data_IF_778041760301
#
_entry.id   IF_778041760301
#
_cell.length_a   1.000
_cell.length_b   1.000
_cell.length_c   1.000
_cell.angle_alpha   90.00
_cell.angle_beta   90.00
_cell.angle_gamma   90.00
#
_symmetry.space_group_name_H-M   'P 1'
#
loop_
_entity.id
_entity.type
_entity.pdbx_description
1 polymer ?
#
# COMPACT_ATOMS: atom_id res chain seq x y z
N UNK A 1 28.08 -5.23 -18.29
CA UNK A 1 29.27 -4.82 -18.03
C UNK A 1 28.91 -3.52 -17.16
N UNK A 2 29.32 -3.77 -15.96
CA UNK A 2 29.16 -2.82 -14.65
C UNK A 2 29.73 -1.66 -15.24
N UNK A 3 28.82 -0.41 -15.36
CA UNK A 3 29.62 0.34 -15.62
C UNK A 3 30.87 0.81 -14.86
N UNK A 4 32.05 0.59 -14.99
CA UNK A 4 33.04 1.52 -14.40
C UNK A 4 32.95 3.03 -14.59
N UNK A 5 32.00 3.79 -14.34
CA UNK A 5 32.43 4.96 -14.42
C UNK A 5 33.73 5.41 -13.61
N UNK A 6 34.55 6.42 -13.51
CA UNK A 6 35.12 6.95 -13.47
C UNK A 6 35.21 7.45 -12.03
N UNK A 7 33.89 8.10 -11.95
CA UNK A 7 32.80 8.73 -10.98
C UNK A 7 32.61 7.47 -9.38
N UNK A 8 32.66 6.33 -9.71
CA UNK A 8 32.76 5.01 -8.50
C UNK A 8 33.74 5.58 -7.59
N UNK A 9 34.90 5.62 -8.56
CA UNK A 9 36.25 5.53 -7.09
C UNK A 9 36.64 7.05 -6.72
N UNK A 10 35.44 8.12 -6.59
CA UNK A 10 36.16 9.08 -6.04
C UNK A 10 34.85 9.34 -4.92
N UNK A 11 35.86 9.26 -3.50
CA UNK A 11 35.11 9.72 -2.53
C UNK A 11 34.17 11.09 -1.74
N UNK A 12 34.38 12.26 -3.10
CA UNK A 12 33.64 13.02 -2.98
C UNK A 12 32.27 12.79 -3.74
N UNK A 13 32.33 11.75 -4.90
CA UNK A 13 30.88 12.12 -5.41
C UNK A 13 29.95 11.19 -4.21
N UNK A 14 28.62 12.03 -4.48
CA UNK A 14 27.77 11.43 -4.02
C UNK A 14 26.50 10.56 -5.38
N UNK A 15 26.44 9.39 -4.83
CA UNK A 15 25.76 8.34 -5.90
C UNK A 15 23.99 8.66 -5.21
N UNK A 16 23.64 8.13 -6.38
CA UNK A 16 21.95 8.28 -6.34
C UNK A 16 21.25 6.57 -6.78
N UNK A 17 20.80 5.84 -6.00
CA UNK A 17 20.06 4.82 -6.25
C UNK A 17 18.75 5.02 -7.38
N UNK A 18 18.33 4.68 -8.24
CA UNK A 18 17.22 5.21 -8.83
C UNK A 18 16.57 3.63 -9.62
N UNK A 19 16.96 2.21 -9.44
CA UNK A 19 17.22 1.39 -10.25
C UNK A 19 15.94 0.91 -9.96
N UNK A 20 14.73 0.95 -9.57
CA UNK A 20 13.03 0.76 -9.48
C UNK A 20 12.94 -1.18 -9.29
N UNK A 21 12.54 -1.75 -10.31
CA UNK A 21 12.33 -3.45 -9.68
C UNK A 21 13.70 -3.88 -9.70
N UNK A 22 14.75 -3.13 -9.80
CA UNK A 22 16.25 -3.59 -9.43
C UNK A 22 16.71 -3.24 -8.28
N UNK A 23 16.13 -2.69 -7.61
CA UNK A 23 16.66 -1.64 -6.06
C UNK A 23 16.86 -2.96 -5.14
N UNK A 24 16.51 -3.90 -4.88
CA UNK A 24 17.32 -4.67 -4.03
C UNK A 24 18.40 -5.39 -4.70
N UNK A 25 18.63 -5.62 -5.80
CA UNK A 25 19.73 -5.99 -6.60
C UNK A 25 20.90 -5.24 -6.24
N UNK A 26 20.93 -3.83 -6.54
CA UNK A 26 21.37 -2.70 -6.42
C UNK A 26 22.14 -2.46 -5.18
N UNK A 27 20.82 -2.43 -4.03
CA UNK A 27 21.01 -2.47 -2.54
C UNK A 27 22.20 -3.79 -2.48
N UNK A 28 22.29 -4.86 -2.64
CA UNK A 28 22.84 -6.20 -2.62
C UNK A 28 24.44 -5.64 -2.52
N UNK A 29 24.74 -5.18 -4.25
CA UNK A 29 25.86 -4.51 -3.98
C UNK A 29 26.90 -3.84 -2.88
N UNK A 30 26.26 -3.00 -2.40
CA UNK A 30 26.40 -1.93 -1.48
C UNK A 30 26.34 -2.61 0.24
N UNK A 31 25.79 -3.99 -0.04
CA UNK A 31 25.42 -4.34 1.65
C UNK A 31 23.87 -3.96 1.93
N UNK A 32 22.95 -3.05 1.29
CA UNK A 32 21.51 -2.93 1.95
C UNK A 32 20.80 -3.80 1.67
N UNK A 33 19.76 -3.75 2.06
CA UNK A 33 18.64 -4.63 2.13
C UNK A 33 17.22 -3.98 1.69
N UNK A 34 17.21 -3.20 0.34
CA UNK A 34 16.29 -2.11 0.39
C UNK A 34 15.16 -2.83 0.01
N UNK A 35 13.86 -2.42 0.89
CA UNK A 35 12.59 -2.87 0.95
C UNK A 35 11.60 -2.43 0.01
N UNK A 36 12.26 -3.20 -1.34
CA UNK A 36 11.08 -2.57 -2.27
C UNK A 36 10.79 -4.55 -3.17
N UNK A 37 9.79 -4.78 -2.77
CA UNK A 37 9.34 -5.44 -3.76
C UNK A 37 8.54 -5.66 -4.90
N UNK A 38 8.51 -6.03 -6.24
CA UNK A 38 7.71 -5.51 -7.10
C UNK A 38 6.30 -6.89 -6.77
N UNK A 39 5.06 -5.94 -7.09
CA UNK A 39 4.10 -6.11 -7.75
C UNK A 39 3.43 -6.48 -8.97
N UNK A 40 2.89 -7.55 -9.15
CA UNK A 40 1.83 -7.47 -10.86
C UNK A 40 0.92 -6.23 -10.86
N UNK A 41 1.03 -5.69 -11.68
CA UNK A 41 0.00 -4.40 -12.45
C UNK A 41 -0.47 -4.47 -13.17
N UNK A 42 -1.70 -5.00 -14.00
CA UNK A 42 -2.43 -5.11 -15.36
C UNK A 42 -3.40 -3.57 -15.57
N UNK A 43 -3.89 -3.90 -16.65
CA UNK A 43 -5.15 -2.93 -16.86
C UNK A 43 -5.07 -3.48 -18.58
N UNK A 44 -6.62 -3.11 -18.73
CA UNK A 44 -7.16 -3.80 -20.05
C UNK A 44 -7.31 -2.65 -20.93
N UNK A 45 -6.46 -2.58 -22.28
CA UNK A 45 -7.09 -1.65 -23.28
C UNK A 45 -8.18 -2.45 -23.99
N UNK A 46 -9.40 -1.20 -24.44
CA UNK A 46 -10.24 -2.18 -25.21
C UNK A 46 -10.25 -1.73 -26.48
N UNK A 47 -11.09 -2.50 -27.14
CA UNK A 47 -11.25 -1.60 -28.58
C UNK A 47 -12.22 -0.16 -28.86
N UNK A 48 -12.01 0.24 -30.19
CA UNK A 48 -12.16 1.56 -30.23
C UNK A 48 -13.64 1.78 -29.51
N UNK A 49 -14.46 2.68 -28.95
CA UNK A 49 -16.01 3.24 -28.92
C UNK A 49 -16.53 4.40 -30.33
N UNK A 50 -17.68 3.97 -30.72
CA UNK A 50 -18.15 4.27 -31.74
C UNK A 50 -18.23 6.20 -30.99
N UNK A 51 -18.50 6.59 -30.28
CA UNK A 51 -18.84 7.72 -29.02
C UNK A 51 -17.76 8.65 -29.21
N UNK A 52 -16.65 7.47 -28.40
CA UNK A 52 -15.16 8.31 -28.01
C UNK A 52 -14.37 8.98 -29.44
N UNK A 53 -14.97 8.07 -31.07
CA UNK A 53 -14.62 7.97 -31.88
C UNK A 53 -15.07 9.94 -32.45
N UNK A 54 -16.62 9.47 -32.17
CA UNK A 54 -17.05 11.02 -32.80
C UNK A 54 -16.81 12.21 -32.29
N UNK A 55 -15.97 12.30 -30.87
CA UNK A 55 -15.83 13.65 -30.06
C UNK A 55 -14.83 13.76 -30.58
N UNK A 56 -13.72 12.97 -30.88
CA UNK A 56 -12.44 13.03 -31.44
C UNK A 56 -12.72 13.36 -32.80
N UNK A 57 -13.61 13.28 -33.97
CA UNK A 57 -13.83 13.98 -34.91
C UNK A 57 -14.23 15.37 -35.01
N UNK A 58 -14.92 15.88 -33.96
CA UNK A 58 -15.29 16.99 -33.45
C UNK A 58 -14.70 17.60 -32.66
N UNK A 59 -13.34 17.15 -32.30
CA UNK A 59 -12.50 18.18 -31.50
C UNK A 59 -12.54 18.75 -30.34
N UNK A 60 -13.57 17.62 -29.78
CA UNK A 60 -13.61 17.73 -28.26
C UNK A 60 -12.45 17.22 -27.37
N UNK A 61 -12.02 17.92 -26.02
CA UNK A 61 -11.36 17.41 -25.53
C UNK A 61 -11.74 15.81 -24.76
N UNK A 62 -10.26 15.36 -24.03
CA UNK A 62 -10.87 14.08 -23.45
C UNK A 62 -11.49 13.81 -22.60
N UNK A 63 -12.08 12.93 -22.07
CA UNK A 63 -13.09 13.23 -20.79
C UNK A 63 -12.07 13.18 -19.49
N UNK A 64 -12.65 13.58 -18.80
CA UNK A 64 -11.87 13.18 -17.67
C UNK A 64 -11.58 11.55 -16.66
N UNK A 65 -10.14 11.51 -16.02
CA UNK A 65 -10.04 10.46 -15.65
C UNK A 65 -11.10 9.85 -14.60
N UNK A 66 -11.80 9.16 -14.73
CA UNK A 66 -12.89 8.70 -13.57
C UNK A 66 -11.67 7.84 -12.50
N UNK A 67 -11.92 8.03 -11.59
CA UNK A 67 -11.80 6.92 -10.63
C UNK A 67 -13.12 6.36 -10.04
N UNK A 68 -12.90 5.31 -9.78
CA UNK A 68 -13.73 4.18 -8.57
C UNK A 68 -13.26 3.91 -7.62
N UNK A 69 -13.45 4.48 -6.40
CA UNK A 69 -12.77 3.98 -5.17
C UNK A 69 -13.42 2.63 -4.75
N UNK A 70 -14.73 2.48 -4.80
CA UNK A 70 -15.46 1.43 -3.76
C UNK A 70 -15.00 0.20 -4.47
N UNK A 71 -14.62 -0.01 -5.84
CA UNK A 71 -14.60 -0.88 -6.66
C UNK A 71 -12.72 -0.93 -6.96
N UNK A 72 -12.16 0.14 -6.39
CA UNK A 72 -10.53 0.51 -6.19
C UNK A 72 -9.95 0.25 -7.93
N UNK A 73 -10.61 1.18 -8.83
CA UNK A 73 -10.25 1.31 -10.17
C UNK A 73 -9.93 2.32 -10.91
N UNK A 74 -9.52 3.14 -11.86
CA UNK A 74 -9.30 4.11 -13.04
C UNK A 74 -9.84 3.76 -14.24
N UNK A 75 -10.38 4.29 -15.30
CA UNK A 75 -11.04 4.42 -16.33
C UNK A 75 -11.02 5.78 -16.60
N UNK A 76 -10.17 5.76 -18.08
CA UNK A 76 -9.46 7.04 -19.21
C UNK A 76 -9.89 6.50 -20.65
N UNK A 77 -10.21 7.70 -21.22
CA UNK A 77 -9.49 7.16 -22.72
C UNK A 77 -8.76 6.56 -23.46
N UNK A 78 -8.02 5.90 -23.93
CA UNK A 78 -7.01 5.80 -25.19
C UNK A 78 -7.68 5.05 -26.05
N UNK A 79 -6.72 5.86 -27.16
CA UNK A 79 -6.77 5.50 -28.43
C UNK A 79 -7.76 5.04 -29.01
N UNK A 80 -8.97 5.96 -28.95
CA UNK A 80 -10.46 5.88 -29.46
C UNK A 80 -11.01 4.58 -28.50
N UNK A 81 -10.83 4.02 -27.58
CA UNK A 81 -11.56 3.35 -26.90
C UNK A 81 -11.47 3.64 -25.26
N UNK A 82 -11.36 2.18 -24.50
CA UNK A 82 -10.53 2.82 -23.13
C UNK A 82 -9.54 2.34 -22.39
N UNK A 83 -8.95 2.56 -21.41
CA UNK A 83 -8.29 2.08 -20.42
C UNK A 83 -9.04 1.92 -19.11
N UNK A 84 -8.99 0.35 -18.22
CA UNK A 84 -9.29 0.17 -17.17
C UNK A 84 -7.91 -0.38 -16.23
N UNK A 85 -7.78 0.19 -15.15
CA UNK A 85 -6.90 0.06 -14.64
C UNK A 85 -7.24 -0.05 -12.95
N UNK A 86 -7.55 -1.44 -12.52
CA UNK A 86 -7.65 -2.16 -11.27
C UNK A 86 -6.35 -2.32 -10.55
N UNK A 87 -6.84 -1.90 -9.17
CA UNK A 87 -5.85 -2.24 -8.31
C UNK A 87 -6.66 -3.52 -7.27
N UNK A 88 -6.45 -4.80 -8.28
CA UNK A 88 -6.85 -5.67 -7.89
C UNK A 88 -7.13 -6.80 -6.73
N UNK A 89 -7.30 -7.31 -5.86
CA UNK A 89 -7.42 -7.82 -4.66
C UNK A 89 -6.54 -9.79 -5.38
N UNK A 90 -5.24 -9.93 -4.84
CA UNK A 90 -4.68 -10.90 -5.02
C UNK A 90 -3.45 -10.73 -5.80
N UNK A 91 -3.26 -9.61 -6.42
CA UNK A 91 -2.17 -9.39 -7.05
C UNK A 91 -1.09 -9.92 -6.58
N UNK A 92 -0.04 -10.75 -7.15
CA UNK A 92 1.40 -11.53 -6.40
C UNK A 92 2.09 -10.69 -6.35
N UNK A 93 3.29 -10.72 -5.14
CA UNK A 93 4.63 -9.98 -5.34
C UNK A 93 5.09 -10.75 -6.54
N UNK A 94 6.11 -9.99 -6.99
CA UNK A 94 7.02 -10.81 -8.35
C UNK A 94 8.79 -9.95 -7.91
N UNK A 95 9.39 -11.34 -8.89
CA UNK A 95 10.83 -10.87 -8.77
C UNK A 95 11.15 -11.34 -6.91
N UNK A 96 10.51 -11.94 -6.10
CA UNK A 96 10.97 -12.08 -4.84
C UNK A 96 12.32 -11.88 -4.58
N UNK A 97 13.44 -12.68 -5.58
CA UNK A 97 14.73 -12.66 -5.13
C UNK A 97 15.51 -11.58 -6.00
N UNK A 98 14.61 -10.74 -6.76
CA UNK A 98 15.06 -9.32 -7.80
C UNK A 98 14.71 -10.51 -9.76
N UNK A 99 14.33 -9.26 -10.15
CA UNK A 99 14.37 -9.54 -11.78
C UNK A 99 16.18 -10.63 -12.08
N UNK A 100 15.75 -11.58 -13.44
CA UNK A 100 17.12 -11.63 -13.78
C UNK A 100 17.78 -10.75 -13.82
N UNK A 101 19.13 -10.65 -14.35
CA UNK A 101 20.27 -9.50 -15.13
C UNK A 101 19.68 -9.69 -16.07
N UNK A 102 19.07 -10.47 -17.13
CA UNK A 102 18.99 -10.06 -18.33
C UNK A 102 16.95 -10.34 -18.86
N UNK A 103 16.74 -9.26 -17.80
CA UNK A 103 15.14 -9.43 -17.66
C UNK A 103 14.86 -7.86 -18.21
N UNK A 104 14.94 -7.56 -19.39
CA UNK A 104 14.44 -6.77 -20.27
C UNK A 104 13.30 -6.71 -20.92
N UNK A 105 11.92 -5.58 -20.93
CA UNK A 105 10.79 -5.33 -20.93
C UNK A 105 9.48 -6.18 -20.76
N UNK A 106 9.86 -7.24 -19.99
CA UNK A 106 8.79 -8.14 -19.32
C UNK A 106 7.76 -7.66 -18.67
N UNK A 107 6.73 -8.48 -19.87
CA UNK A 107 5.36 -8.63 -19.38
C UNK A 107 4.91 -9.83 -18.98
N UNK A 108 4.06 -9.90 -18.17
CA UNK A 108 3.43 -11.23 -17.28
C UNK A 108 2.36 -11.64 -18.50
N UNK A 109 1.82 -12.89 -18.14
CA UNK A 109 0.37 -13.03 -18.73
C UNK A 109 -0.58 -12.45 -17.95
N UNK A 110 -1.56 -12.21 -18.71
CA UNK A 110 -3.12 -11.18 -18.48
C UNK A 110 -3.74 -12.51 -17.25
N UNK A 111 -4.11 -12.10 -16.49
CA UNK A 111 -5.08 -12.62 -15.09
C UNK A 111 -6.58 -11.84 -15.21
N UNK A 112 -7.37 -12.46 -16.37
CA UNK A 112 -8.68 -11.95 -16.58
C UNK A 112 -9.38 -12.18 -14.98
N UNK A 113 -9.35 -13.74 -14.57
CA UNK A 113 -10.40 -13.94 -13.18
C UNK A 113 -10.12 -13.03 -12.19
N UNK A 114 -8.94 -12.34 -12.64
CA UNK A 114 -8.68 -11.04 -11.64
C UNK A 114 -9.29 -9.86 -11.51
N UNK A 115 -9.55 -9.56 -12.84
CA UNK A 115 -10.02 -8.02 -13.38
C UNK A 115 -11.46 -8.53 -13.51
N UNK A 116 -12.27 -9.52 -13.71
CA UNK A 116 -13.52 -9.35 -13.68
C UNK A 116 -14.38 -8.81 -12.87
N UNK A 117 -13.92 -8.66 -11.53
CA UNK A 117 -14.89 -8.06 -10.60
C UNK A 117 -14.86 -6.30 -10.61
N UNK A 118 -13.19 -6.18 -11.02
CA UNK A 118 -13.67 -4.15 -11.65
C UNK A 118 -14.10 -4.06 -13.15
N UNK A 119 -14.02 -5.22 -13.83
CA UNK A 119 -14.58 -5.19 -15.40
C UNK A 119 -16.03 -4.98 -14.84
N UNK A 120 -16.73 -5.53 -14.20
CA UNK A 120 -18.62 -6.05 -14.02
C UNK A 120 -18.73 -4.92 -13.53
N UNK A 121 -18.02 -4.22 -12.16
CA UNK A 121 -18.62 -2.77 -11.56
C UNK A 121 -18.32 -1.54 -12.60
N UNK A 122 -17.05 -1.51 -13.45
CA UNK A 122 -17.08 -0.28 -14.74
C UNK A 122 -18.55 -0.72 -15.26
N UNK A 123 -18.28 -2.13 -15.71
CA UNK A 123 -19.65 -2.15 -16.96
C UNK A 123 -20.71 -1.42 -16.27
N UNK A 124 -21.32 -1.52 -14.67
CA UNK A 124 -22.09 -1.37 -14.15
C UNK A 124 -22.11 0.38 -14.09
N UNK A 125 -21.32 0.87 -13.85
CA UNK A 125 -20.50 2.14 -13.55
C UNK A 125 -20.93 3.48 -15.27
N UNK A 126 -20.01 2.69 -16.08
CA UNK A 126 -20.47 3.23 -17.38
C UNK A 126 -20.45 2.18 -18.43
N UNK A 127 -21.79 1.96 -18.62
CA UNK A 127 -22.56 0.81 -19.48
C UNK A 127 -21.57 0.83 -21.20
N UNK A 128 -21.17 1.90 -21.53
CA UNK A 128 -20.91 2.05 -22.69
C UNK A 128 -19.20 1.07 -22.59
N UNK A 129 -18.59 1.22 -21.57
CA UNK A 129 -17.53 0.22 -21.75
C UNK A 129 -18.12 -1.32 -21.76
N UNK A 130 -19.32 -1.43 -21.55
CA UNK A 130 -19.61 -3.15 -21.84
C UNK A 130 -20.24 -3.19 -23.38
N UNK A 131 -19.88 -2.15 -24.03
CA UNK A 131 -19.92 -2.19 -25.60
C UNK A 131 -18.86 -2.43 -26.50
N UNK A 132 -17.72 -2.74 -26.16
CA UNK A 132 -16.74 -2.89 -26.24
C UNK A 132 -15.72 -4.21 -25.99
N UNK A 133 -15.09 -5.17 -26.93
CA UNK A 133 -14.30 -5.63 -26.65
C UNK A 133 -12.85 -5.64 -25.93
N UNK A 134 -12.67 -6.39 -25.64
CA UNK A 134 -11.19 -6.44 -24.73
C UNK A 134 -10.02 -6.57 -25.89
N UNK A 135 -9.10 -5.65 -26.24
CA UNK A 135 -7.99 -5.76 -27.27
C UNK A 135 -6.60 -6.19 -26.13
N UNK A 136 -6.66 -5.65 -25.59
CA UNK A 136 -5.21 -6.38 -24.92
C UNK A 136 -5.31 -5.92 -23.21
N UNK A 137 -4.72 -6.88 -22.64
CA UNK A 137 -4.09 -6.66 -21.23
C UNK A 137 -2.54 -6.93 -20.93
N UNK A 138 -2.59 -5.65 -20.90
CA UNK A 138 -0.83 -5.63 -20.02
C UNK A 138 -0.63 -5.99 -18.56
N UNK A 139 -0.15 -6.48 -18.12
CA UNK A 139 0.47 -7.07 -17.06
C UNK A 139 2.16 -6.72 -16.79
N UNK A 140 2.47 -5.92 -15.72
CA UNK A 140 3.41 -5.91 -15.71
C UNK A 140 4.09 -5.69 -14.02
N UNK A 141 5.55 -5.52 -13.71
CA UNK A 141 5.99 -5.19 -12.42
C UNK A 141 6.08 -4.18 -12.29
N UNK A 142 5.50 -3.59 -10.90
CA UNK A 142 5.21 -2.10 -10.78
C UNK A 142 6.50 -2.26 -8.95
N UNK A 143 7.50 -1.15 -9.30
CA UNK A 143 8.13 -1.44 -7.46
C UNK A 143 7.18 -0.65 -6.63
N UNK A 144 7.07 -1.56 -5.65
CA UNK A 144 6.29 -1.54 -4.60
C UNK A 144 7.44 -1.53 -3.31
N UNK A 145 6.87 -0.78 -2.03
CA UNK A 145 7.25 -0.95 -0.95
C UNK A 145 5.67 -1.22 0.30
N UNK A 146 6.09 -1.64 1.75
CA UNK A 146 5.14 -1.71 2.60
C UNK A 146 4.07 -1.04 3.07
N UNK A 147 4.35 0.54 2.53
CA UNK A 147 3.71 1.66 2.91
C UNK A 147 3.27 2.10 1.67
N UNK A 148 3.58 1.59 0.72
CA UNK A 148 3.12 2.13 -0.94
C UNK A 148 4.00 3.69 -1.20
N UNK A 149 4.49 3.80 -0.57
CA UNK A 149 5.38 5.19 -0.83
C UNK A 149 6.71 4.93 -0.81
N UNK A 150 7.44 6.17 -1.83
CA UNK A 150 9.13 5.82 -2.30
C UNK A 150 9.87 5.80 -0.96
N UNK A 151 11.33 5.45 -0.98
CA UNK A 151 12.12 5.64 -0.36
C UNK A 151 13.36 6.60 -0.92
N UNK A 152 13.34 7.89 -0.52
CA UNK A 152 13.85 8.78 -0.65
C UNK A 152 14.62 9.86 0.64
N UNK A 153 16.12 9.65 0.06
CA UNK A 153 17.19 9.95 1.01
C UNK A 153 17.76 9.46 1.61
N UNK A 154 19.24 9.38 2.55
CA UNK A 154 20.63 8.72 2.62
C UNK A 154 20.26 7.77 2.65
N UNK A 155 20.64 6.50 2.15
CA UNK A 155 21.15 5.01 2.66
C UNK A 155 21.78 5.02 4.15
N UNK A 156 20.84 3.99 5.08
CA UNK A 156 21.43 4.31 6.51
C UNK A 156 22.61 3.30 6.18
N UNK A 157 23.61 3.54 7.25
CA UNK A 157 24.90 2.58 7.64
C UNK A 157 25.83 3.09 6.57
N UNK A 158 25.90 4.02 5.19
CA UNK A 158 26.17 4.04 4.28
C UNK A 158 26.72 5.89 3.64
N UNK A 159 27.96 5.90 3.98
CA UNK A 159 28.23 7.52 3.57
C UNK A 159 27.85 8.03 1.81
N UNK A 160 27.85 9.10 1.42
CA UNK A 160 27.26 9.25 0.11
C UNK A 160 26.59 8.83 -0.94
N UNK A 161 25.96 7.41 -0.20
CA UNK A 161 24.77 6.81 -1.01
C UNK A 161 23.40 6.99 -0.48
N UNK A 162 22.60 7.31 -1.86
CA UNK A 162 21.11 7.85 -1.36
C UNK A 162 20.22 6.76 -1.94
N UNK A 163 19.28 7.55 -1.91
CA UNK A 163 18.17 6.03 -2.32
C UNK A 163 16.76 7.38 -2.88
N UNK A 164 16.01 6.48 -3.85
CA UNK A 164 15.37 7.17 -4.98
C UNK A 164 14.44 6.44 -5.38
N UNK A 165 14.23 4.89 -4.77
CA UNK A 165 13.61 4.00 -5.02
C UNK A 165 11.95 3.77 -4.75
N UNK A 166 11.86 2.65 -5.26
CA UNK A 166 9.88 2.04 -5.11
C UNK A 166 8.82 3.36 -5.69
N UNK A 167 9.35 3.64 -5.99
CA UNK A 167 8.13 4.62 -6.82
C UNK A 167 7.01 3.76 -7.49
N UNK A 168 6.24 3.66 -7.28
CA UNK A 168 4.60 2.91 -7.55
C UNK A 168 4.33 3.88 -8.47
N UNK A 169 4.16 5.66 -8.24
CA UNK A 169 3.60 6.34 -9.05
C UNK A 169 4.69 7.43 -10.00
N UNK A 170 5.75 6.80 -10.13
CA UNK A 170 6.83 7.40 -10.79
C UNK A 170 6.98 8.68 -11.18
N UNK A 171 6.10 8.97 -12.46
CA UNK A 171 5.56 10.18 -13.01
C UNK A 171 5.25 11.16 -12.15
N UNK A 172 4.29 10.83 -11.76
CA UNK A 172 3.61 11.65 -10.55
C UNK A 172 4.49 12.48 -9.57
N UNK A 173 5.03 11.29 -9.18
CA UNK A 173 6.16 11.70 -7.74
C UNK A 173 7.81 12.38 -8.10
N UNK A 174 8.38 12.24 -9.37
CA UNK A 174 9.19 11.88 -9.82
C UNK A 174 10.25 13.43 -9.84
N UNK A 175 9.71 14.37 -10.05
CA UNK A 175 9.45 15.49 -9.94
C UNK A 175 9.96 16.49 -8.94
N UNK A 176 8.90 16.36 -7.52
CA UNK A 176 9.05 16.43 -6.36
C UNK A 176 9.86 15.73 -5.67
N UNK A 177 10.14 14.47 -5.72
CA UNK A 177 10.93 13.51 -4.82
C UNK A 177 12.64 13.83 -5.45
N UNK A 178 12.73 14.13 -7.12
CA UNK A 178 14.20 14.37 -7.21
C UNK A 178 14.52 15.95 -6.65
N UNK A 179 13.72 16.52 -6.58
CA UNK A 179 14.27 18.62 -6.29
C UNK A 179 14.63 17.97 -4.36
N UNK A 180 13.70 17.58 -3.83
CA UNK A 180 13.65 17.44 -2.63
C UNK A 180 15.24 16.49 -2.22
N UNK A 181 15.28 15.36 -2.65
CA UNK A 181 16.50 15.17 -2.63
C UNK A 181 17.67 15.75 -2.84
N UNK A 182 17.82 16.31 -4.03
CA UNK A 182 18.59 17.54 -4.86
C UNK A 182 19.30 18.46 -3.52
N UNK A 183 18.08 18.75 -2.88
CA UNK A 183 17.82 20.13 -1.98
C UNK A 183 18.89 19.58 -0.51
N UNK A 184 18.49 18.10 -0.39
CA UNK A 184 19.05 17.46 0.86
C UNK A 184 20.45 16.93 0.81
N UNK A 185 20.71 16.61 -0.16
CA UNK A 185 22.11 16.58 -0.75
C UNK A 185 23.03 17.43 -0.85
N UNK A 186 22.44 18.80 -1.47
CA UNK A 186 23.08 19.76 -1.17
C UNK A 186 23.29 20.34 -0.03
N UNK A 187 22.36 20.79 0.91
CA UNK A 187 22.03 21.46 2.10
C UNK A 187 22.22 20.83 3.10
N UNK A 188 21.72 19.39 3.14
CA UNK A 188 22.03 18.63 4.00
C UNK A 188 20.78 18.25 4.73
N UNK A 189 19.85 19.08 4.61
CA UNK A 189 18.59 18.51 5.08
C UNK A 189 17.22 18.53 3.88
N UNK A 190 16.50 18.30 3.87
CA UNK A 190 15.49 18.66 3.11
C UNK A 190 14.70 19.86 3.41
N UNK A 191 13.33 20.52 2.38
CA UNK A 191 12.72 21.91 3.14
C UNK A 191 11.44 21.86 3.39
N UNK A 192 11.19 20.31 2.90
CA UNK A 192 10.28 19.47 3.49
C UNK A 192 9.97 18.36 4.70
N UNK A 193 9.39 18.34 5.06
CA UNK A 193 9.05 16.72 6.12
C UNK A 193 8.93 15.70 5.04
N UNK A 194 9.95 14.49 5.12
CA UNK A 194 10.80 13.63 4.38
C UNK A 194 10.47 12.42 5.47
N UNK A 195 9.77 12.01 6.40
CA UNK A 195 9.89 11.01 7.40
C UNK A 195 8.83 9.95 6.81
N UNK A 196 8.28 10.48 6.05
CA UNK A 196 6.89 9.69 5.18
C UNK A 196 7.56 8.53 4.27
N UNK A 197 8.64 9.28 3.86
CA UNK A 197 9.41 8.59 2.83
C UNK A 197 10.89 8.35 2.78
N UNK A 198 11.32 8.60 4.34
CA UNK A 198 12.68 8.19 4.77
C UNK A 198 12.98 7.12 4.92
N UNK A 199 14.25 6.69 4.18
CA UNK A 199 14.95 5.05 4.20
C UNK A 199 15.03 4.25 5.78
N UNK A 200 14.99 5.25 6.48
CA UNK A 200 14.77 5.42 8.07
C UNK A 200 13.58 4.48 8.51
N UNK A 201 12.43 5.04 7.60
CA UNK A 201 11.42 4.59 8.35
C UNK A 201 10.97 2.67 8.40
N UNK A 202 11.99 1.93 7.48
CA UNK A 202 12.54 0.64 7.50
C UNK A 202 13.69 0.13 8.20
N UNK A 203 13.34 -1.30 8.94
CA UNK A 203 14.56 -1.37 9.66
C UNK A 203 14.50 -3.51 9.12
N UNK A 204 15.65 -3.85 9.88
CA UNK A 204 15.53 -5.36 9.45
C UNK A 204 14.38 -6.54 9.24
N UNK A 205 13.49 -5.78 10.29
CA UNK A 205 12.32 -6.63 10.53
C UNK A 205 11.83 -6.46 8.75
N UNK A 206 11.92 -6.07 8.13
CA UNK A 206 11.30 -5.77 6.45
C UNK A 206 11.65 -7.36 5.42
N UNK A 207 11.90 -8.14 6.06
CA UNK A 207 11.66 -9.98 5.95
C UNK A 207 11.30 -9.35 4.17
N UNK A 208 11.90 -10.62 3.42
CA UNK A 208 11.17 -10.97 2.11
C UNK A 208 10.16 -11.56 2.09
N UNK A 209 9.76 -12.41 3.44
CA UNK A 209 8.06 -12.31 3.95
C UNK A 209 7.05 -11.67 4.46
N UNK A 210 7.60 -10.17 5.13
CA UNK A 210 7.13 -9.46 5.30
C UNK A 210 6.57 -8.31 3.90
N UNK A 211 7.66 -8.08 3.28
CA UNK A 211 7.48 -7.58 2.04
C UNK A 211 6.14 -8.32 1.37
N UNK A 212 6.45 -9.37 0.56
CA UNK A 212 5.88 -10.18 -0.20
C UNK A 212 4.12 -9.74 0.81
N UNK A 213 3.68 -9.91 2.02
CA UNK A 213 2.37 -10.15 2.80
C UNK A 213 1.82 -8.60 2.87
N UNK A 214 2.95 -7.68 3.16
CA UNK A 214 2.50 -6.27 3.38
C UNK A 214 2.13 -5.62 2.04
N UNK A 215 3.04 -5.74 0.94
CA UNK A 215 3.18 -4.63 -0.51
C UNK A 215 1.86 -5.99 -1.00
N UNK A 216 1.44 -6.30 -1.08
CA UNK A 216 0.26 -7.51 -1.93
C UNK A 216 -0.89 -6.76 -1.39
N UNK A 217 -0.81 -6.63 -0.23
CA UNK A 217 -1.83 -5.70 1.04
C UNK A 217 -1.88 -4.45 0.67
N UNK A 218 -0.91 -3.85 0.36
CA UNK A 218 -0.99 -2.02 0.14
C UNK A 218 -1.11 -2.23 -1.25
N UNK A 219 -0.53 -2.91 -2.18
CA UNK A 219 -1.19 -2.31 -3.43
C UNK A 219 -2.69 -2.64 -3.66
N UNK A 220 -3.25 -3.51 -2.90
CA UNK A 220 -4.89 -3.49 -3.25
C UNK A 220 -5.96 -2.31 -2.52
N UNK A 221 -4.95 -1.92 -1.62
CA UNK A 221 -5.88 -1.00 -0.86
C UNK A 221 -5.43 0.40 -0.95
N UNK A 222 -4.29 1.13 -1.73
CA UNK A 222 -4.07 1.81 -2.21
C UNK A 222 -4.56 2.68 -2.53
N UNK A 223 -6.04 2.86 -3.42
CA UNK A 223 -6.59 3.83 -4.03
C UNK A 223 -8.50 3.42 -3.50
N UNK A 224 -8.79 2.73 -2.32
CA UNK A 224 -9.97 1.91 -2.06
C UNK A 224 -10.10 3.21 -0.73
N UNK A 225 -11.31 3.46 -0.36
CA UNK A 225 -11.32 3.94 1.06
C UNK A 225 -11.70 2.77 1.89
N UNK A 226 -11.41 3.80 3.09
CA UNK A 226 -10.69 3.19 4.27
C UNK A 226 -12.09 4.30 5.40
N UNK A 227 -12.65 3.25 6.27
CA UNK A 227 -12.69 3.56 7.12
C UNK A 227 -12.26 4.11 8.26
N UNK A 228 -12.61 4.75 9.38
CA UNK A 228 -12.29 5.87 10.28
C UNK A 228 -11.87 4.52 11.17
N UNK A 229 -10.38 4.17 11.57
CA UNK A 229 -9.30 3.54 12.58
C UNK A 229 -9.34 2.12 11.91
N UNK A 230 -9.62 1.81 10.52
CA UNK A 230 -9.36 0.48 10.12
C UNK A 230 -7.50 0.12 9.61
N UNK A 231 -7.71 -0.92 10.68
CA UNK A 231 -6.62 -1.57 10.54
C UNK A 231 -5.78 -2.74 9.75
N UNK A 232 -4.90 -2.13 9.40
CA UNK A 232 -4.49 -3.46 8.54
C UNK A 232 -4.00 -4.25 9.03
N UNK A 233 -4.68 -5.33 8.10
CA UNK A 233 -3.86 -7.07 9.25
C UNK A 233 -2.84 -7.27 8.99
N UNK A 234 -2.05 -7.81 7.07
CA UNK A 234 -1.05 -8.66 6.69
C UNK A 234 0.17 -7.91 7.98
N UNK A 235 1.02 -9.12 8.34
CA UNK A 235 2.49 -9.43 8.90
C UNK A 235 2.13 -8.67 9.98
N UNK A 236 0.90 -8.71 10.61
CA UNK A 236 0.70 -9.04 11.96
C UNK A 236 1.06 -10.21 13.04
N UNK A 237 1.34 -9.91 14.17
CA UNK A 237 1.85 -8.92 15.21
C UNK A 237 3.52 -8.48 14.29
N UNK A 238 3.43 -7.34 14.25
CA UNK A 238 5.37 -7.49 13.92
C UNK A 238 6.12 -6.77 15.24
N UNK A 239 5.51 -6.06 16.47
CA UNK A 239 6.44 -5.89 17.23
C UNK A 239 5.32 -5.87 18.44
N UNK A 240 5.57 -6.66 19.70
CA UNK A 240 4.94 -7.50 20.87
C UNK A 240 5.50 -6.49 21.91
N UNK A 241 5.00 -5.84 23.15
CA UNK A 241 5.17 -5.54 24.32
C UNK A 241 5.17 -7.17 25.09
N UNK A 242 5.89 -7.50 26.10
CA UNK A 242 6.30 -8.21 27.36
C UNK A 242 4.50 -8.38 27.70
N UNK A 243 3.77 -7.74 27.60
CA UNK A 243 2.20 -7.95 28.05
C UNK A 243 1.34 -8.01 27.27
N UNK A 244 1.59 -8.22 25.86
CA UNK A 244 0.88 -8.37 24.71
C UNK A 244 0.37 -9.70 25.28
N UNK A 245 0.58 -10.65 25.22
CA UNK A 245 -0.21 -11.97 25.56
C UNK A 245 -1.62 -11.93 26.62
N UNK A 246 -0.92 -11.36 27.63
CA UNK A 246 -1.85 -11.16 28.73
C UNK A 246 -3.13 -10.26 28.65
N UNK A 247 -2.53 -9.35 27.90
CA UNK A 247 -3.61 -8.33 27.28
C UNK A 247 -4.45 -9.21 26.07
N UNK A 248 -4.54 -9.93 25.35
CA UNK A 248 -4.80 -10.58 24.21
C UNK A 248 -5.82 -11.72 25.03
N UNK A 249 -5.57 -12.26 26.49
CA UNK A 249 -6.33 -13.49 26.99
C UNK A 249 -7.38 -12.40 28.07
N UNK A 250 -6.91 -10.77 28.29
CA UNK A 250 -7.74 -10.03 28.64
C UNK A 250 -9.32 -9.66 27.49
N UNK A 251 -8.86 -9.63 25.93
CA UNK A 251 -9.47 -9.28 25.03
C UNK A 251 -9.35 -8.38 24.87
N UNK A 252 -8.11 -7.63 24.57
CA UNK A 252 -7.54 -6.67 23.96
C UNK A 252 -7.77 -6.89 22.42
N UNK A 253 -8.80 -5.82 21.87
CA UNK A 253 -8.19 -5.25 20.50
C UNK A 253 -6.87 -4.73 20.11
N UNK A 254 -6.08 -5.05 19.61
CA UNK A 254 -5.49 -4.01 19.26
C UNK A 254 -4.88 -3.34 17.44
N UNK A 255 -4.45 -2.21 18.02
CA UNK A 255 -4.02 -1.21 16.94
C UNK A 255 -2.41 -1.07 16.33
N UNK A 256 -2.18 -0.91 15.26
CA UNK A 256 -0.71 -0.89 15.05
C UNK A 256 -0.15 0.26 14.93
N UNK A 257 0.86 1.22 15.87
CA UNK A 257 1.52 2.10 16.45
C UNK A 257 3.31 2.03 15.73
N UNK A 258 3.13 2.47 14.73
CA UNK A 258 4.53 2.19 14.45
C UNK A 258 5.25 1.11 14.53
N UNK A 259 4.56 0.19 14.25
CA UNK A 259 4.40 -1.34 13.90
C UNK A 259 4.46 -2.07 15.49
N UNK A 260 4.49 -1.66 16.44
CA UNK A 260 4.00 -2.02 18.09
C UNK A 260 2.92 -2.22 18.03
N UNK A 261 2.14 -3.47 18.33
CA UNK A 261 0.65 -3.89 19.25
C UNK A 261 0.46 -2.88 20.08
N UNK A 262 -0.79 -2.29 20.38
CA UNK A 262 -0.94 -1.37 21.50
C UNK A 262 -2.20 -2.18 21.75
N UNK A 263 -2.92 -1.93 22.98
CA UNK A 263 -4.40 -2.40 23.20
C UNK A 263 -5.40 -1.13 22.96
N UNK A 264 -6.29 -1.20 21.84
CA UNK A 264 -7.05 0.09 21.80
C UNK A 264 -8.19 -0.01 22.48
N UNK A 265 -9.14 -0.93 23.02
CA UNK A 265 -9.85 -1.33 23.58
C UNK A 265 -10.02 -2.91 24.38
N UNK A 266 -10.69 -2.95 25.10
CA UNK A 266 -10.83 -4.63 25.88
C UNK A 266 -12.73 -4.83 25.49
N UNK A 267 -12.55 -6.35 24.30
CA UNK A 267 -13.62 -6.89 24.43
C UNK A 267 -14.28 -7.86 25.30
N UNK A 268 -15.25 -7.84 25.88
CA UNK A 268 -16.04 -7.90 26.79
C UNK A 268 -15.67 -9.70 26.55
N UNK A 269 -15.70 -11.13 27.72
CA UNK A 269 -15.54 -12.21 27.04
C UNK A 269 -16.59 -12.96 26.64
N UNK A 270 -17.67 -12.49 26.45
CA UNK A 270 -18.85 -12.60 25.79
C UNK A 270 -19.45 -11.78 24.85
N UNK A 271 -18.53 -10.91 24.22
CA UNK A 271 -18.88 -10.22 23.23
C UNK A 271 -18.65 -10.61 22.19
N UNK A 272 -19.57 -10.52 21.06
CA UNK A 272 -19.47 -11.18 19.78
C UNK A 272 -20.09 -10.46 18.83
N UNK A 273 -20.09 -9.73 17.85
CA UNK A 273 -20.88 -9.04 16.91
C UNK A 273 -21.81 -10.14 16.05
N UNK A 274 -22.99 -10.01 16.23
CA UNK A 274 -23.42 -10.77 15.63
C UNK A 274 -23.29 -10.93 13.63
N UNK A 275 -24.11 -12.42 13.33
CA UNK A 275 -24.12 -12.12 11.57
C UNK A 275 -25.08 -10.52 11.87
N UNK A 276 -26.03 -10.81 12.18
CA UNK A 276 -27.41 -9.01 11.78
C UNK A 276 -26.08 -7.71 11.68
N UNK A 277 -25.26 -8.02 12.87
CA UNK A 277 -24.32 -6.55 12.85
C UNK A 277 -23.60 -6.37 11.70
N UNK A 278 -22.86 -7.48 11.13
CA UNK A 278 -21.94 -7.53 10.19
C UNK A 278 -22.64 -7.13 8.60
N UNK A 279 -24.01 -8.00 8.93
CA UNK A 279 -24.63 -7.61 7.11
C UNK A 279 -25.09 -6.41 7.85
N UNK A 280 -25.33 -5.50 7.94
CA UNK A 280 -25.85 -3.95 8.38
C UNK A 280 -25.24 -3.39 7.07
N UNK A 281 -25.64 -3.17 6.22
CA UNK A 281 -24.87 -2.46 5.06
C UNK A 281 -25.07 -1.06 5.39
N UNK A 282 -23.97 0.05 5.64
CA UNK A 282 -23.35 1.02 6.24
C UNK A 282 -22.73 1.46 4.88
N UNK A 283 -22.33 0.60 3.92
CA UNK A 283 -21.29 0.93 3.13
C UNK A 283 -21.20 -0.04 1.63
N UNK A 284 -21.00 0.15 0.37
CA UNK A 284 -20.60 -0.57 -0.47
C UNK A 284 -19.29 -1.24 -0.16
N UNK A 285 -18.57 -1.45 0.51
CA UNK A 285 -17.18 -1.76 1.00
C UNK A 285 -17.40 -3.39 1.48
N UNK A 286 -16.59 -4.34 0.74
CA UNK A 286 -16.90 -5.79 1.11
C UNK A 286 -15.95 -5.95 2.38
N UNK A 287 -15.23 -5.21 2.99
CA UNK A 287 -14.87 -5.58 4.72
C UNK A 287 -15.29 -4.81 5.67
N UNK A 288 -15.97 -5.04 6.37
CA UNK A 288 -16.79 -4.29 7.61
C UNK A 288 -16.09 -4.33 8.71
N UNK A 289 -15.37 -5.36 9.28
CA UNK A 289 -14.87 -5.98 9.77
C UNK A 289 -13.93 -6.04 10.26
N UNK A 290 -12.68 -5.43 11.49
CA UNK A 290 -11.71 -6.32 12.21
C UNK A 290 -11.39 -7.53 12.01
N UNK A 291 -9.59 -7.60 12.00
CA UNK A 291 -9.56 -9.02 11.86
C UNK A 291 -10.09 -9.77 13.17
N UNK A 292 -10.38 -11.07 12.99
CA UNK A 292 -10.89 -11.61 14.26
C UNK A 292 -10.16 -11.65 15.56
N UNK A 293 -10.06 -11.80 16.85
CA UNK A 293 -9.29 -12.08 18.06
C UNK A 293 -9.03 -13.34 18.01
N UNK A 294 -7.91 -13.47 19.12
CA UNK A 294 -7.19 -15.40 18.89
C UNK A 294 -8.19 -16.46 18.77
N UNK A 295 -9.06 -16.22 19.78
CA UNK A 295 -10.28 -16.88 19.96
C UNK A 295 -11.36 -16.81 18.95
N UNK A 296 -11.28 -16.22 18.14
CA UNK A 296 -12.02 -16.19 16.66
C UNK A 296 -13.00 -15.54 16.63
N UNK A 297 -13.19 -14.82 17.44
CA UNK A 297 -14.80 -14.10 17.61
C UNK A 297 -14.53 -12.34 17.09
N UNK A 298 -15.23 -12.14 16.11
CA UNK A 298 -15.44 -10.98 15.39
C UNK A 298 -15.74 -9.74 16.58
N UNK A 299 -15.22 -8.75 17.00
CA UNK A 299 -15.66 -8.00 17.91
C UNK A 299 -15.78 -6.37 17.63
N UNK A 300 -15.24 -5.91 16.86
CA UNK A 300 -14.77 -4.43 15.97
C UNK A 300 -15.96 -4.52 14.73
N UNK A 301 -16.84 -4.34 14.30
CA UNK A 301 -16.86 -3.31 12.36
C UNK A 301 -16.21 -2.34 12.14
N UNK A 302 -15.84 -1.78 11.41
CA UNK A 302 -15.95 -0.38 10.57
C UNK A 302 -16.98 0.20 10.00
N UNK A 303 -16.97 1.23 10.34
CA UNK A 303 -17.90 2.12 10.42
C UNK A 303 -18.02 3.49 10.45
N UNK A 304 -18.52 4.73 9.35
CA UNK A 304 -18.16 6.17 9.19
C UNK A 304 -19.05 6.64 10.18
N UNK A 305 -19.89 5.02 11.29
CA UNK A 305 -20.63 5.97 12.26
C UNK A 305 -20.04 6.05 13.68
N UNK A 306 -20.42 5.88 14.95
CA UNK A 306 -19.77 5.54 15.85
C UNK A 306 -19.76 4.16 16.19
N UNK A 307 -18.22 4.04 16.61
CA UNK A 307 -18.14 2.53 16.66
C UNK A 307 -18.95 1.97 17.46
N UNK A 308 -18.42 0.43 17.35
CA UNK A 308 -19.66 -0.56 18.44
C UNK A 308 -18.85 -0.74 19.45
N UNK A 309 -17.79 -0.49 19.74
CA UNK A 309 -17.01 -0.21 20.73
C UNK A 309 -17.04 1.01 21.86
N UNK A 310 -17.71 2.44 21.43
CA UNK A 310 -17.75 3.42 22.34
C UNK A 310 -18.03 3.14 23.68
N UNK A 311 -19.29 2.72 23.87
CA UNK A 311 -19.74 2.31 25.21
C UNK A 311 -18.26 1.66 26.19
N UNK A 312 -18.25 1.03 25.73
CA UNK A 312 -16.69 -0.46 26.56
C UNK A 312 -15.47 0.92 26.86
N UNK A 313 -15.27 1.29 25.82
CA UNK A 313 -14.38 2.71 25.96
C UNK A 313 -15.00 3.79 26.77
N UNK A 314 -15.88 3.77 26.91
CA UNK A 314 -16.63 5.06 27.63
C UNK A 314 -16.85 4.28 29.20
N UNK A 315 -17.13 2.93 29.52
CA UNK A 315 -16.40 2.48 30.73
C UNK A 315 -15.61 2.32 31.38
N UNK A 316 -14.19 2.18 30.45
CA UNK A 316 -12.84 2.19 31.32
C UNK A 316 -12.66 3.31 31.05
N UNK A 317 -13.13 4.25 30.91
CA UNK A 317 -12.62 5.87 30.91
C UNK A 317 -12.94 6.31 32.42
N UNK A 318 -14.21 5.89 32.55
CA UNK A 318 -15.03 6.29 33.37
C UNK A 318 -14.12 5.72 34.58
N UNK A 319 -14.27 4.21 34.54
CA UNK A 319 -13.02 3.29 35.22
C UNK A 319 -11.91 3.88 36.16
N UNK A 320 -11.32 4.59 35.01
CA UNK A 320 -9.69 5.08 35.36
C UNK A 320 -10.10 6.40 35.76
N UNK A 321 -11.30 7.37 35.83
CA UNK A 321 -11.29 8.79 36.50
C UNK A 321 -11.69 8.26 38.05
N UNK A 322 -12.55 7.32 38.21
CA UNK A 322 -12.47 6.82 39.20
C UNK A 322 -12.14 6.08 40.34
N UNK A 323 -11.15 5.33 39.86
CA UNK A 323 -10.20 3.98 40.60
C UNK A 323 -9.09 3.97 39.91
N UNK A 324 -8.29 3.19 39.70
CA UNK A 324 -7.22 2.55 39.29
C UNK A 324 -6.75 2.16 37.47
N UNK A 325 -6.20 2.52 36.88
CA UNK A 325 -5.61 2.02 35.52
C UNK A 325 -4.33 1.34 35.68
N UNK A 326 -3.89 0.92 34.61
CA UNK A 326 -2.89 0.26 34.37
C UNK A 326 -2.51 0.24 32.52
N UNK A 327 -1.96 0.72 32.16
CA UNK A 327 -1.08 1.37 30.61
C UNK A 327 -0.21 0.44 30.82
N UNK A 328 -0.38 -0.50 29.50
CA UNK A 328 1.26 -0.70 29.03
C UNK A 328 1.94 0.85 28.04
N UNK A 329 3.08 0.92 28.46
CA UNK A 329 3.86 1.70 27.92
C UNK A 329 5.15 1.20 27.35
N UNK A 330 5.15 -0.09 27.03
CA UNK A 330 6.36 -0.39 26.89
C UNK A 330 7.10 0.13 25.26
N UNK A 331 5.77 0.43 24.11
CA UNK A 331 6.05 0.73 22.90
C UNK A 331 6.91 2.15 23.06
N UNK A 332 6.45 2.40 23.52
CA UNK A 332 7.61 4.21 23.96
C UNK A 332 9.37 4.02 24.00
N UNK A 333 9.97 4.34 23.06
CA UNK A 333 11.39 4.53 23.48
C UNK A 333 11.63 5.41 24.49
N UNK A 334 12.91 5.95 25.40
CA UNK A 334 13.30 6.80 25.72
C UNK A 334 14.32 7.45 25.55
#
# INVERSE_FOLDING_TARGET
TPCQSSAASDVYKRQVSCSGNFARKTGEMVGLDIPVMPVEHQYIVTDPHPEILERKKLGLPEQAVLRESDAGYYLREEAGGFILGPYEDGAPCCYVDGPSDDSEYELFNGDLDRLMPHVEACMSRVPAFAEVGVKTIYNGAIAYTPDGNPIVGPAWGLKNFWLNEGHSFGITAAGGAGWQLAEWMVDGEPTVDMMGVDPRRFGEYASRGFLKTKNEEAYNHVFKNHYPDEERSAARPLKTSPCYSRLAELGAVFVSVYGWERANWFAPKNYQLTESDLNRDDTLWNKNHSAPLADGRIVEKNSFRRSNYFDFVGQECRHVQSSVGILDMSAFSK
#
